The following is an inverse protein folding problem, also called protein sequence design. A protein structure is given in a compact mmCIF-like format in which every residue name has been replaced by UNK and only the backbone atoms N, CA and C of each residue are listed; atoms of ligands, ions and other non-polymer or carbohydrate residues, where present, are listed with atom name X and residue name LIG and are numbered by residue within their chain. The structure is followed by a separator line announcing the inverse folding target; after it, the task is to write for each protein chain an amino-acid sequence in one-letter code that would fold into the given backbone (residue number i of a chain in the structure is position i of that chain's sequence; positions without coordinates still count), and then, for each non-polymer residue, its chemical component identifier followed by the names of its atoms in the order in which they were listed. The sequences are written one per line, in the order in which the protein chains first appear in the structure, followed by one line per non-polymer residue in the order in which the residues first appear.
data_IF_696302375529
#
_entry.id   IF_696302375529
#
_cell.length_a   1.000
_cell.length_b   1.000
_cell.length_c   1.000
_cell.angle_alpha   90.00
_cell.angle_beta   90.00
_cell.angle_gamma   90.00
#
_symmetry.space_group_name_H-M   'P 1'
#
loop_
_entity.id
_entity.type
_entity.pdbx_description
1 polymer ?
#
# COMPACT_ATOMS: atom_id res chain seq x y z
N UNK A 1 15.46 -6.99 33.53
CA UNK A 1 14.70 -5.77 32.61
C UNK A 1 14.72 -6.84 31.51
N UNK A 2 13.27 -6.81 31.33
CA UNK A 2 12.95 -7.46 30.05
C UNK A 2 13.89 -6.82 28.90
N UNK A 3 14.64 -7.81 28.18
CA UNK A 3 15.47 -7.07 26.57
C UNK A 3 14.69 -7.22 25.48
N UNK A 4 14.40 -6.52 24.50
CA UNK A 4 14.12 -6.10 23.33
C UNK A 4 15.03 -5.90 22.32
N UNK A 5 14.75 -6.75 21.38
CA UNK A 5 16.02 -6.60 20.32
C UNK A 5 15.43 -5.97 18.59
N UNK A 6 15.58 -5.26 17.98
CA UNK A 6 15.21 -4.81 16.92
C UNK A 6 15.90 -4.70 15.71
N UNK A 7 15.39 -5.83 14.77
CA UNK A 7 16.14 -6.40 13.73
C UNK A 7 15.69 -5.01 12.59
N UNK A 8 16.41 -4.44 11.94
CA UNK A 8 16.53 -3.12 10.65
C UNK A 8 15.87 -1.76 11.40
N UNK A 9 16.20 -0.69 11.25
CA UNK A 9 16.75 0.70 11.71
C UNK A 9 16.14 1.53 11.00
N UNK A 10 15.24 1.15 9.64
CA UNK A 10 14.28 2.21 9.25
C UNK A 10 13.12 2.59 10.02
N UNK A 11 12.16 3.22 9.51
CA UNK A 11 11.07 3.49 9.96
C UNK A 11 10.20 3.45 11.23
N UNK A 12 9.68 1.71 10.55
CA UNK A 12 9.46 0.68 11.62
C UNK A 12 10.30 0.59 13.19
N UNK A 13 11.15 0.22 12.48
CA UNK A 13 12.55 0.07 13.98
C UNK A 13 12.67 1.00 14.65
N UNK A 14 13.20 1.59 14.06
CA UNK A 14 13.44 3.17 14.71
C UNK A 14 12.62 3.40 15.77
N UNK A 15 11.33 3.64 15.26
CA UNK A 15 10.35 4.03 16.27
C UNK A 15 9.87 2.91 17.46
N UNK A 16 9.70 1.63 16.88
CA UNK A 16 10.07 0.67 17.96
C UNK A 16 10.90 0.37 19.04
N UNK A 17 12.27 1.23 18.58
CA UNK A 17 12.91 1.11 19.36
C UNK A 17 13.24 2.48 20.74
N UNK A 18 12.49 3.98 19.98
CA UNK A 18 12.09 4.60 20.81
C UNK A 18 10.64 3.76 21.99
N UNK A 19 9.96 3.50 21.67
CA UNK A 19 8.64 3.05 21.97
C UNK A 19 9.60 2.17 23.53
N UNK A 20 10.05 0.77 23.18
CA UNK A 20 10.41 -0.40 23.95
C UNK A 20 11.25 0.51 25.25
N UNK A 21 12.23 1.63 24.63
CA UNK A 21 12.54 2.38 25.73
C UNK A 21 12.26 3.48 26.63
N UNK A 22 11.15 3.94 26.13
CA UNK A 22 9.98 4.87 26.51
C UNK A 22 9.59 3.81 27.92
N UNK A 23 9.30 2.59 27.55
CA UNK A 23 8.42 1.78 28.12
C UNK A 23 9.59 0.99 29.47
N UNK A 24 10.74 1.43 29.40
CA UNK A 24 11.74 0.69 30.07
C UNK A 24 12.44 -0.65 30.05
N UNK A 25 11.78 -1.17 28.77
CA UNK A 25 13.16 -1.98 28.11
C UNK A 25 14.58 -1.87 28.12
N UNK A 26 15.13 -2.70 27.88
CA UNK A 26 16.45 -2.82 27.56
C UNK A 26 16.48 -3.05 25.74
N UNK A 27 16.65 -2.10 25.32
CA UNK A 27 16.99 -1.63 23.80
C UNK A 27 17.98 -1.92 22.93
N UNK A 28 18.08 -2.70 22.13
CA UNK A 28 19.29 -2.58 21.29
C UNK A 28 18.82 -3.31 19.44
N UNK A 29 19.38 -2.20 18.71
CA UNK A 29 18.84 -1.93 17.54
C UNK A 29 20.52 -2.60 16.52
N UNK A 30 20.07 -3.72 15.16
CA UNK A 30 20.99 -3.91 14.99
C UNK A 30 20.29 -3.86 13.44
N UNK A 31 20.89 -3.50 12.50
CA UNK A 31 20.62 -3.78 10.98
C UNK A 31 21.95 -4.24 10.15
N UNK A 32 21.91 -4.62 9.04
CA UNK A 32 22.42 -5.27 8.11
C UNK A 32 23.13 -4.50 7.02
N UNK A 33 22.70 -3.27 7.28
CA UNK A 33 22.79 -2.40 6.05
C UNK A 33 23.36 -0.70 7.16
N UNK A 34 24.11 0.02 6.18
CA UNK A 34 24.06 1.32 7.15
C UNK A 34 22.90 2.11 7.17
N UNK A 35 22.66 2.37 8.29
CA UNK A 35 21.68 3.30 9.25
C UNK A 35 21.41 4.55 8.38
N UNK A 36 20.17 5.24 8.43
CA UNK A 36 20.45 6.49 7.99
C UNK A 36 20.45 7.89 8.84
N UNK A 37 21.28 8.40 8.68
CA UNK A 37 21.91 9.90 9.94
C UNK A 37 20.38 10.22 10.51
N UNK A 38 19.28 10.37 10.26
CA UNK A 38 18.13 10.57 10.81
C UNK A 38 17.27 9.35 11.94
N UNK A 39 18.04 8.17 11.75
CA UNK A 39 17.50 7.20 12.60
C UNK A 39 18.81 7.46 13.54
N UNK A 40 20.03 7.31 13.41
CA UNK A 40 21.03 7.36 14.18
C UNK A 40 20.63 8.47 15.45
N UNK A 41 19.99 9.42 14.94
CA UNK A 41 20.23 11.12 15.69
C UNK A 41 18.99 10.39 16.63
N UNK A 42 17.70 9.90 16.18
CA UNK A 42 16.75 9.35 16.68
C UNK A 42 17.10 8.45 17.98
N UNK A 43 17.97 7.16 17.45
CA UNK A 43 18.64 6.13 18.26
C UNK A 43 19.56 7.23 19.47
N UNK A 44 20.30 7.38 19.12
CA UNK A 44 21.14 8.58 19.71
C UNK A 44 20.93 9.37 21.13
N UNK A 45 19.44 10.16 20.75
CA UNK A 45 18.70 11.29 21.63
C UNK A 45 18.19 10.32 22.59
N UNK A 46 17.58 9.20 22.02
CA UNK A 46 16.67 8.40 22.88
C UNK A 46 18.05 7.40 23.89
N UNK A 47 19.37 7.51 23.64
CA UNK A 47 20.52 6.64 24.23
C UNK A 47 20.08 5.25 24.00
N UNK A 48 19.83 4.91 22.40
CA UNK A 48 19.47 3.26 22.50
C UNK A 48 21.00 3.22 21.77
N UNK A 49 21.50 1.55 22.08
CA UNK A 49 22.48 1.19 21.68
C UNK A 49 22.34 0.73 20.32
N UNK A 50 22.91 0.84 19.37
CA UNK A 50 22.69 0.36 18.02
C UNK A 50 23.80 -0.58 16.93
N UNK A 51 23.89 -1.26 16.16
CA UNK A 51 25.33 -1.35 15.56
C UNK A 51 24.82 -1.71 13.72
N UNK A 52 25.27 -1.13 13.08
CA UNK A 52 25.38 -1.28 11.55
C UNK A 52 26.14 -2.38 10.27
N UNK A 53 25.83 -2.93 9.44
CA UNK A 53 26.72 -3.14 8.90
C UNK A 53 27.17 -4.93 9.04
N UNK A 54 26.51 -5.58 10.14
CA UNK A 54 26.89 -6.46 10.39
C UNK A 54 25.42 -6.78 11.50
N UNK A 55 25.38 -8.40 11.87
CA UNK A 55 24.71 -8.56 12.86
C UNK A 55 25.88 -9.56 14.23
N UNK A 56 25.81 -8.83 14.99
CA UNK A 56 26.65 -9.80 16.26
C UNK A 56 25.36 -11.08 17.09
N UNK A 57 25.11 -11.63 16.65
CA UNK A 57 24.53 -12.73 17.06
C UNK A 57 24.40 -12.80 18.44
N UNK A 58 25.44 -12.86 19.48
CA UNK A 58 25.57 -12.98 20.46
C UNK A 58 24.93 -11.61 21.45
N UNK A 59 24.61 -10.57 20.71
CA UNK A 59 23.87 -10.02 21.26
C UNK A 59 22.39 -9.70 21.04
N UNK A 60 22.03 -10.16 19.99
CA UNK A 60 20.93 -10.89 19.22
C UNK A 60 19.80 -12.06 19.95
N UNK A 61 20.45 -12.98 19.93
CA UNK A 61 19.80 -14.55 20.73
C UNK A 61 19.78 -13.71 22.09
N UNK A 62 20.22 -13.18 22.83
CA UNK A 62 19.99 -13.19 24.11
C UNK A 62 18.67 -12.02 24.66
N UNK A 63 17.77 -12.04 23.54
CA UNK A 63 17.05 -11.34 23.42
C UNK A 63 15.27 -12.17 24.24
N UNK A 64 14.73 -11.46 24.99
CA UNK A 64 13.70 -12.14 25.50
C UNK A 64 12.35 -11.70 24.50
N UNK A 65 12.48 -10.89 23.46
CA UNK A 65 11.89 -10.94 22.42
C UNK A 65 11.99 -9.70 21.57
N UNK A 66 11.93 -10.24 19.93
CA UNK A 66 12.60 -9.86 18.85
C UNK A 66 11.19 -9.00 17.95
N UNK A 67 11.67 -7.45 17.55
CA UNK A 67 10.59 -6.91 16.71
C UNK A 67 11.29 -7.08 15.11
N UNK A 68 10.76 -7.09 14.64
CA UNK A 68 11.87 -7.30 13.28
C UNK A 68 11.07 -6.41 11.81
N UNK A 69 12.01 -5.42 11.26
CA UNK A 69 11.66 -4.79 10.17
C UNK A 69 10.55 -5.75 8.64
N UNK A 70 9.56 -5.32 8.41
CA UNK A 70 8.79 -6.45 7.38
C UNK A 70 9.56 -6.44 6.06
N UNK A 71 10.68 -6.19 6.12
CA UNK A 71 11.76 -6.45 5.14
C UNK A 71 12.64 -7.20 4.90
N UNK A 72 12.86 -7.80 6.39
CA UNK A 72 13.48 -8.74 6.70
C UNK A 72 12.53 -10.62 6.35
N UNK A 73 13.18 -11.19 5.44
CA UNK A 73 12.70 -12.36 5.47
C UNK A 73 12.02 -13.65 6.82
N UNK A 74 11.16 -13.68 6.52
CA UNK A 74 11.05 -15.33 7.90
C UNK A 74 11.75 -16.46 8.15
N UNK A 75 12.25 -16.44 7.08
CA UNK A 75 13.22 -17.69 6.53
C UNK A 75 14.76 -17.53 6.40
N UNK A 76 14.65 -15.88 7.00
CA UNK A 76 16.48 -15.57 6.92
C UNK A 76 17.02 -16.56 8.41
N UNK A 77 18.04 -16.77 8.38
CA UNK A 77 18.75 -17.77 9.31
C UNK A 77 18.81 -17.23 10.98
N UNK A 78 19.03 -16.13 11.24
CA UNK A 78 19.14 -15.61 12.32
C UNK A 78 17.59 -15.58 13.04
N UNK A 79 16.36 -15.71 11.61
CA UNK A 79 14.76 -15.48 12.58
C UNK A 79 14.96 -16.53 12.27
N UNK A 80 15.19 -17.89 11.94
CA UNK A 80 14.93 -19.42 12.21
C UNK A 80 15.89 -19.72 13.57
N UNK A 81 17.10 -19.07 13.80
CA UNK A 81 17.36 -19.58 15.55
C UNK A 81 17.02 -18.92 16.46
N UNK A 82 16.46 -17.86 16.25
CA UNK A 82 15.14 -17.22 17.34
C UNK A 82 14.14 -17.82 17.12
N UNK A 83 13.11 -18.01 16.31
CA UNK A 83 12.24 -19.36 16.14
C UNK A 83 12.50 -20.86 16.92
N UNK A 84 13.90 -21.14 16.81
CA UNK A 84 14.16 -22.28 17.38
C UNK A 84 14.41 -22.18 18.72
N UNK A 85 14.93 -21.07 19.17
CA UNK A 85 15.03 -21.23 20.61
C UNK A 85 13.70 -20.76 21.32
N UNK A 86 12.66 -20.19 20.70
CA UNK A 86 11.34 -20.08 21.52
C UNK A 86 11.67 -18.47 21.96
N UNK A 87 12.50 -17.92 21.00
CA UNK A 87 12.15 -16.34 21.21
C UNK A 87 11.16 -15.61 20.41
N UNK A 88 10.00 -14.84 20.92
CA UNK A 88 8.81 -14.16 19.86
C UNK A 88 9.40 -13.36 18.80
N UNK A 89 9.16 -13.76 17.87
CA UNK A 89 9.43 -12.60 16.72
C UNK A 89 8.41 -11.66 15.75
N UNK A 90 8.39 -10.34 16.17
CA UNK A 90 6.84 -9.76 16.16
C UNK A 90 6.87 -8.29 15.24
N UNK A 91 5.86 -7.88 14.78
CA UNK A 91 5.97 -7.15 14.14
C UNK A 91 5.90 -5.47 15.26
N UNK A 92 6.29 -4.42 14.36
CA UNK A 92 6.14 -3.15 14.87
C UNK A 92 4.90 -2.78 15.40
N UNK A 93 4.03 -3.66 14.78
CA UNK A 93 2.60 -2.98 14.84
C UNK A 93 2.12 -3.61 15.99
N UNK A 94 2.34 -4.97 16.09
CA UNK A 94 1.73 -5.52 16.97
C UNK A 94 2.63 -5.35 18.43
N UNK A 95 3.65 -4.99 18.48
CA UNK A 95 4.57 -4.14 19.79
C UNK A 95 3.69 -3.08 19.93
N UNK A 96 3.48 -2.17 18.86
CA UNK A 96 2.82 -0.71 19.24
C UNK A 96 1.37 -1.08 19.74
N UNK A 97 0.54 -1.67 19.56
CA UNK A 97 -0.92 -1.84 19.61
C UNK A 97 -1.12 -2.51 21.42
N UNK A 98 -0.13 -2.80 21.89
CA UNK A 98 0.12 -3.34 23.26
C UNK A 98 -0.10 -2.23 24.30
N UNK A 99 0.30 -1.00 23.84
CA UNK A 99 0.23 0.07 24.22
C UNK A 99 -0.65 1.55 23.93
N UNK A 100 -1.69 1.22 23.75
CA UNK A 100 -2.91 2.38 23.16
C UNK A 100 -3.75 1.77 23.34
N UNK A 101 -4.73 2.31 23.64
CA UNK A 101 -6.38 1.98 23.74
C UNK A 101 -7.00 2.35 22.26
N UNK A 102 -6.44 3.27 21.50
CA UNK A 102 -6.83 3.82 20.20
C UNK A 102 -7.87 2.57 19.76
N UNK A 103 -8.77 3.25 18.95
CA UNK A 103 -9.57 2.36 17.68
C UNK A 103 -8.42 2.36 16.43
N UNK A 104 -8.23 1.14 16.40
CA UNK A 104 -7.38 0.93 15.22
C UNK A 104 -8.46 0.38 13.64
N UNK A 105 -8.12 0.97 12.60
CA UNK A 105 -8.46 1.16 11.18
C UNK A 105 -7.61 0.27 10.12
N UNK A 106 -7.80 -0.77 10.00
CA UNK A 106 -6.64 -1.56 9.34
C UNK A 106 -6.98 -1.57 8.13
N UNK A 107 -5.62 -1.63 7.32
CA UNK A 107 -6.51 -1.59 5.55
C UNK A 107 -5.54 -2.37 4.62
N UNK A 108 -5.54 -3.76 4.23
CA UNK A 108 -5.14 -4.61 3.43
C UNK A 108 -5.39 -4.97 2.16
N UNK A 109 -4.68 -5.70 1.26
CA UNK A 109 -5.17 -5.93 0.11
C UNK A 109 -4.04 -6.11 -0.80
N UNK A 110 -3.83 -6.66 -1.96
CA UNK A 110 -3.01 -6.58 -2.93
C UNK A 110 -2.83 -5.41 -3.94
N UNK A 111 -4.23 -4.63 -4.16
CA UNK A 111 -4.26 -3.05 -4.45
C UNK A 111 -5.38 -2.14 -4.14
N UNK A 112 -4.99 -1.14 -4.24
CA UNK A 112 -6.09 0.32 -3.14
C UNK A 112 -5.29 0.39 -2.18
N UNK A 113 -4.47 -0.28 -1.26
CA UNK A 113 -4.21 0.09 0.05
C UNK A 113 -4.05 1.67 0.24
N UNK A 114 -3.30 1.83 -0.27
CA UNK A 114 -2.43 3.22 0.18
C UNK A 114 -3.62 4.53 -0.20
N UNK A 115 -4.59 4.31 -1.16
CA UNK A 115 -5.69 5.15 -1.54
C UNK A 115 -6.61 5.15 -0.68
N UNK A 116 -7.45 3.54 -0.18
CA UNK A 116 -8.23 3.68 0.78
C UNK A 116 -8.02 4.52 2.16
N UNK A 117 -6.37 3.51 2.65
CA UNK A 117 -6.08 4.06 3.43
C UNK A 117 -5.82 5.75 3.83
N UNK A 118 -5.31 6.35 3.10
CA UNK A 118 -4.98 8.05 2.77
C UNK A 118 -6.69 8.75 2.56
N UNK A 119 -7.47 7.89 1.83
CA UNK A 119 -9.16 8.52 1.84
C UNK A 119 -9.46 8.61 3.15
N UNK A 120 -9.66 7.16 3.95
CA UNK A 120 -10.33 6.85 5.18
C UNK A 120 -9.61 7.97 6.17
N UNK A 121 -8.29 8.53 6.24
CA UNK A 121 -7.50 9.20 6.69
C UNK A 121 -7.50 10.66 6.69
N UNK A 122 -8.26 10.87 5.54
CA UNK A 122 -8.65 11.95 4.83
C UNK A 122 -10.18 12.41 5.39
N UNK A 123 -10.62 11.67 5.39
CA UNK A 123 -12.17 12.16 6.22
C UNK A 123 -12.27 11.80 7.53
N UNK A 124 -11.56 11.51 8.31
CA UNK A 124 -11.40 11.51 9.85
C UNK A 124 -10.93 13.13 9.86
N UNK A 125 -9.93 13.33 9.43
CA UNK A 125 -9.22 14.60 9.87
C UNK A 125 -9.83 15.73 8.93
N UNK A 126 -10.75 15.64 8.26
CA UNK A 126 -11.59 16.61 7.44
C UNK A 126 -12.82 16.77 8.71
N UNK A 127 -12.90 15.59 9.43
CA UNK A 127 -14.41 15.80 10.82
C UNK A 127 -13.68 16.06 11.83
N UNK A 128 -12.36 16.82 12.07
CA UNK A 128 -11.90 17.30 13.05
C UNK A 128 -11.57 15.94 13.90
N UNK A 129 -11.43 14.91 13.51
CA UNK A 129 -11.11 13.63 14.85
C UNK A 129 -9.57 13.57 15.29
N UNK A 130 -8.99 13.18 16.11
CA UNK A 130 -7.86 13.08 16.51
C UNK A 130 -7.49 11.31 16.00
N UNK A 131 -6.86 11.54 14.81
CA UNK A 131 -6.42 10.73 14.22
C UNK A 131 -5.19 10.62 13.64
N UNK A 132 -4.25 9.76 13.61
CA UNK A 132 -2.61 8.86 13.74
C UNK A 132 -2.76 8.44 12.02
N UNK A 133 -1.92 8.53 11.17
CA UNK A 133 -1.78 7.66 10.03
C UNK A 133 -0.38 7.00 10.24
N UNK A 134 -0.37 5.48 9.52
CA UNK A 134 0.65 4.63 10.42
C UNK A 134 0.64 3.47 9.36
N UNK A 135 1.94 2.80 9.78
CA UNK A 135 1.96 1.32 8.97
C UNK A 135 2.61 1.22 7.62
N UNK A 136 2.38 0.75 6.69
CA UNK A 136 3.05 0.98 5.56
C UNK A 136 3.34 2.14 4.78
N UNK A 137 2.36 3.19 4.63
CA UNK A 137 3.06 4.57 5.11
C UNK A 137 2.14 5.64 5.99
N UNK A 138 2.84 6.87 6.08
CA UNK A 138 3.05 7.29 7.54
C UNK A 138 4.12 7.55 8.29
N UNK A 139 3.45 8.00 9.83
CA UNK A 139 5.07 7.73 10.83
C UNK A 139 4.75 6.25 11.19
N UNK A 140 6.07 5.63 11.80
CA UNK A 140 5.99 4.49 12.42
C UNK A 140 4.60 4.28 13.60
N UNK A 141 3.59 3.67 13.58
CA UNK A 141 2.82 3.34 14.71
C UNK A 141 3.46 3.30 16.40
N UNK A 142 4.83 2.84 16.22
CA UNK A 142 5.35 2.65 17.52
C UNK A 142 5.91 4.22 18.28
N UNK A 143 6.57 4.91 17.17
CA UNK A 143 6.93 6.12 17.10
C UNK A 143 5.78 7.34 17.89
N UNK A 144 4.52 7.38 17.42
CA UNK A 144 2.97 8.20 17.36
C UNK A 144 3.04 7.51 18.49
N UNK A 145 2.91 6.34 19.17
CA UNK A 145 2.14 5.93 20.39
C UNK A 145 3.17 6.40 21.42
N UNK A 146 4.39 6.18 21.10
CA UNK A 146 5.84 7.06 22.09
C UNK A 146 5.25 8.38 22.57
N UNK A 147 5.13 8.98 21.43
CA UNK A 147 5.16 10.15 21.49
C UNK A 147 4.09 11.31 21.14
N UNK A 148 2.94 10.72 20.75
CA UNK A 148 1.59 11.28 20.23
C UNK A 148 0.55 10.67 21.34
N UNK A 149 -0.67 10.75 21.20
CA UNK A 149 -2.00 10.44 21.84
C UNK A 149 -3.14 10.57 20.84
N UNK A 150 -3.56 9.34 20.15
CA UNK A 150 -4.96 9.68 18.85
C UNK A 150 -5.89 8.37 19.24
N UNK A 151 -6.80 8.97 19.46
CA UNK A 151 -7.79 8.50 19.58
C UNK A 151 -8.30 7.55 18.46
N UNK A 152 -8.04 7.46 17.20
CA UNK A 152 -7.52 6.63 16.35
C UNK A 152 -6.90 6.29 15.36
N UNK A 153 -6.39 5.43 14.89
CA UNK A 153 -5.39 5.20 13.97
C UNK A 153 -5.51 4.68 12.78
N UNK A 154 -5.46 5.09 11.57
CA UNK A 154 -5.27 4.14 10.24
C UNK A 154 -4.10 4.27 9.46
N UNK A 155 -4.40 2.44 9.23
CA UNK A 155 -2.54 1.69 9.44
C UNK A 155 -3.00 1.02 8.17
N UNK A 156 -2.00 1.28 6.76
CA UNK A 156 -1.84 0.40 6.34
C UNK A 156 -1.20 -1.16 6.26
N UNK A 157 -1.25 -1.94 6.36
CA UNK A 157 -1.18 -3.39 6.14
C UNK A 157 -0.15 -3.84 5.15
N UNK A 158 0.81 -4.41 5.24
CA UNK A 158 1.63 -5.42 4.47
C UNK A 158 1.04 -6.65 4.53
N UNK A 159 1.03 -7.96 3.81
CA UNK A 159 1.12 -9.32 4.14
C UNK A 159 2.09 -9.14 4.91
N UNK A 160 3.26 -8.90 4.59
CA UNK A 160 4.94 -8.85 5.60
C UNK A 160 4.20 -8.56 7.17
N UNK A 161 3.69 -7.59 6.78
CA UNK A 161 3.37 -6.93 8.97
C UNK A 161 2.57 -8.00 9.57
N UNK A 162 1.26 -8.45 8.64
CA UNK A 162 0.43 -9.60 9.32
C UNK A 162 1.24 -10.70 9.50
N UNK A 163 2.04 -11.18 8.84
CA UNK A 163 2.62 -12.41 9.57
C UNK A 163 3.58 -12.76 10.61
N UNK A 164 3.52 -10.96 11.40
CA UNK A 164 4.39 -11.33 12.16
C UNK A 164 3.30 -10.32 13.50
N UNK A 165 1.91 -10.59 13.42
CA UNK A 165 1.30 -10.02 14.27
C UNK A 165 0.26 -10.98 14.62
N UNK A 166 0.07 -11.35 15.93
CA UNK A 166 -0.79 -12.66 16.81
C UNK A 166 -1.86 -12.16 17.65
N UNK A 167 -1.24 -11.14 18.26
CA UNK A 167 -2.57 -10.50 19.33
C UNK A 167 -3.39 -9.24 18.63
N UNK A 168 -2.80 -8.54 17.78
CA UNK A 168 -3.19 -7.21 17.49
C UNK A 168 -4.50 -7.51 16.85
N UNK A 169 -5.51 -6.05 17.51
CA UNK A 169 -6.99 -6.75 16.90
C UNK A 169 -7.08 -5.30 16.19
N UNK A 170 -7.35 -5.75 14.80
CA UNK A 170 -8.25 -4.58 13.93
C UNK A 170 -9.56 -4.22 14.76
N UNK A 171 -10.06 -2.92 14.92
CA UNK A 171 -11.66 -2.41 15.12
C UNK A 171 -12.51 -2.60 13.89
N UNK A 172 -11.42 -1.93 12.89
CA UNK A 172 -12.22 -2.39 11.86
C UNK A 172 -11.18 -2.75 10.82
N UNK A 173 -11.40 -4.06 10.14
CA UNK A 173 -10.36 -4.32 9.12
C UNK A 173 -11.03 -4.16 7.72
N UNK A 174 -9.96 -4.08 6.62
CA UNK A 174 -10.32 -3.39 5.30
C UNK A 174 -9.72 -4.60 4.78
N UNK A 175 -10.40 -5.26 4.29
CA UNK A 175 -9.37 -6.22 2.46
C UNK A 175 -10.03 -5.98 1.41
N UNK A 176 -9.01 -4.68 0.81
CA UNK A 176 -9.56 -4.85 -0.71
C UNK A 176 -9.61 -5.39 -1.80
N UNK A 177 -8.83 -6.39 -2.39
CA UNK A 177 -8.92 -7.44 -3.09
C UNK A 177 -7.45 -8.72 -2.75
N UNK A 178 -7.66 -9.64 -3.52
CA UNK A 178 -6.48 -10.74 -3.47
C UNK A 178 -6.11 -10.92 -4.77
N UNK A 179 -5.13 -10.64 -5.30
CA UNK A 179 -4.45 -11.16 -6.37
C UNK A 179 -3.54 -11.08 -6.42
N UNK A 180 -2.40 -11.91 -7.35
CA UNK A 180 -1.31 -13.00 -7.14
C UNK A 180 -0.47 -11.57 -6.87
N UNK A 181 0.93 -11.57 -5.71
CA UNK A 181 1.72 -10.85 -5.59
C UNK A 181 2.81 -11.42 -4.51
N UNK A 182 3.95 -10.88 -4.88
CA UNK A 182 5.01 -11.24 -3.92
C UNK A 182 4.95 -12.57 -3.61
N UNK A 183 4.63 -13.77 -4.87
CA UNK A 183 4.36 -14.97 -4.02
C UNK A 183 5.71 -15.38 -4.14
N UNK A 184 6.82 -14.82 -4.79
CA UNK A 184 8.51 -15.50 -3.95
C UNK A 184 8.85 -15.37 -2.61
N UNK A 185 7.96 -14.55 -1.78
CA UNK A 185 8.36 -14.59 -0.40
C UNK A 185 7.04 -15.53 0.45
N UNK A 186 6.52 -16.31 -0.43
CA UNK A 186 5.38 -17.26 0.33
C UNK A 186 5.82 -18.82 -0.66
N UNK A 187 6.42 -18.91 -0.75
CA UNK A 187 6.91 -20.10 -1.32
C UNK A 187 6.26 -20.49 -2.63
N UNK A 188 5.87 -19.32 -3.49
CA UNK A 188 5.11 -19.70 -4.80
C UNK A 188 3.90 -20.23 -4.31
N UNK A 189 3.09 -20.38 -2.97
CA UNK A 189 2.18 -20.88 -2.80
C UNK A 189 1.01 -20.03 -2.65
N UNK A 190 0.06 -19.23 -3.53
CA UNK A 190 -1.05 -18.30 -3.10
C UNK A 190 -1.73 -18.56 -2.12
N UNK A 191 -2.41 -20.14 -1.40
CA UNK A 191 -2.45 -19.75 -0.28
C UNK A 191 -1.69 -19.34 0.84
N UNK A 192 -1.00 -19.49 0.77
CA UNK A 192 0.10 -18.51 2.20
C UNK A 192 0.13 -17.10 2.40
N UNK A 193 -0.06 -16.70 0.69
CA UNK A 193 -0.42 -15.04 0.94
C UNK A 193 -1.73 -14.80 1.37
N UNK A 194 -2.68 -15.80 0.62
CA UNK A 194 -4.24 -15.48 0.81
C UNK A 194 -4.32 -15.52 2.69
N UNK A 195 -3.76 -16.58 3.53
CA UNK A 195 -3.67 -16.66 5.04
C UNK A 195 -3.12 -15.65 5.63
N UNK A 196 -1.84 -14.70 5.05
CA UNK A 196 -1.58 -13.92 5.97
C UNK A 196 -2.44 -12.65 5.58
N UNK A 197 -2.74 -12.72 4.20
CA UNK A 197 -3.96 -11.27 4.47
C UNK A 197 -5.28 -11.74 5.01
N UNK A 198 -5.95 -12.58 5.33
CA UNK A 198 -6.69 -12.69 6.46
C UNK A 198 -6.51 -12.72 7.75
N UNK A 199 -4.77 -12.81 8.38
CA UNK A 199 -4.65 -12.49 9.65
C UNK A 199 -4.98 -11.67 10.16
N UNK A 200 -5.33 -9.99 9.19
CA UNK A 200 -6.55 -8.62 9.79
C UNK A 200 -7.09 -9.12 10.87
N UNK A 201 -8.14 -10.23 10.39
CA UNK A 201 -9.42 -10.78 11.31
C UNK A 201 -8.83 -11.73 12.34
N UNK A 202 -7.42 -11.80 12.87
CA UNK A 202 -7.29 -12.80 13.21
C UNK A 202 -7.66 -13.10 14.68
N UNK A 203 -8.13 -11.72 15.26
CA UNK A 203 -8.52 -11.31 16.47
C UNK A 203 -9.81 -10.52 16.75
N UNK A 204 -10.70 -10.31 15.76
CA UNK A 204 -11.61 -9.67 15.79
C UNK A 204 -12.82 -10.54 16.34
N UNK A 205 -13.78 -9.57 17.23
CA UNK A 205 -14.33 -10.12 17.94
C UNK A 205 -16.33 -9.85 17.66
N UNK A 206 -17.10 -9.71 17.81
CA UNK A 206 -18.44 -9.56 17.34
C UNK A 206 -18.75 -7.73 17.63
N UNK A 207 -17.96 -6.88 18.05
CA UNK A 207 -17.37 -5.71 18.45
C UNK A 207 -17.50 -4.72 17.62
N UNK A 208 -16.72 -5.40 16.17
CA UNK A 208 -15.63 -5.50 15.46
C UNK A 208 -16.06 -5.45 13.75
N UNK A 209 -15.71 -4.84 12.73
CA UNK A 209 -16.15 -4.91 11.67
C UNK A 209 -15.05 -5.29 10.50
N UNK A 210 -15.65 -6.07 9.63
CA UNK A 210 -14.86 -6.71 8.41
C UNK A 210 -15.67 -5.60 7.53
N UNK A 211 -14.81 -5.14 6.84
CA UNK A 211 -15.02 -4.47 5.36
C UNK A 211 -14.33 -5.51 4.24
N UNK A 212 -15.28 -5.59 3.46
CA UNK A 212 -14.08 -6.49 2.05
C UNK A 212 -15.22 -6.34 0.63
N UNK A 213 -14.16 -6.35 -0.88
CA UNK A 213 -15.24 -6.60 -2.03
C UNK A 213 -16.05 -7.99 -1.89
N UNK A 214 -16.72 -8.06 -2.12
CA UNK A 214 -17.85 -8.80 -2.37
C UNK A 214 -17.64 -9.67 -3.79
N UNK A 215 -16.95 -8.73 -4.73
CA UNK A 215 -17.28 -9.45 -5.95
C UNK A 215 -15.85 -9.85 -5.81
N UNK A 216 -14.92 -10.05 -5.10
CA UNK A 216 -13.62 -10.83 -5.15
C UNK A 216 -13.41 -12.29 -4.81
N UNK A 217 -13.44 -13.11 -6.11
CA UNK A 217 -13.91 -14.97 -6.18
C UNK A 217 -12.77 -15.38 -4.83
N UNK A 218 -11.69 -14.90 -4.72
CA UNK A 218 -10.84 -14.99 -3.79
C UNK A 218 -11.19 -14.75 -2.46
N UNK A 219 -11.76 -13.80 -2.05
CA UNK A 219 -12.34 -13.18 -1.00
C UNK A 219 -13.68 -14.35 -0.85
N UNK A 220 -14.78 -14.48 -1.20
CA UNK A 220 -15.76 -14.71 -1.34
C UNK A 220 -15.39 -16.69 -1.17
N UNK A 221 -14.70 -17.20 -1.72
CA UNK A 221 -14.35 -18.25 -1.36
C UNK A 221 -13.87 -18.72 -0.11
N UNK A 222 -12.87 -17.37 0.25
CA UNK A 222 -12.08 -18.09 1.65
C UNK A 222 -12.92 -17.56 2.98
N UNK A 223 -14.07 -17.14 2.85
CA UNK A 223 -14.99 -16.35 3.89
C UNK A 223 -15.25 -17.23 4.90
N UNK A 224 -15.63 -18.71 4.54
CA UNK A 224 -15.88 -19.78 5.81
C UNK A 224 -15.12 -20.42 5.80
N UNK A 225 -13.81 -20.25 5.45
CA UNK A 225 -12.64 -20.87 6.03
C UNK A 225 -11.71 -19.99 7.44
N UNK A 226 -12.24 -18.70 7.32
CA UNK A 226 -11.44 -18.19 8.26
C UNK A 226 -12.33 -18.02 9.81
N UNK A 227 -13.31 -18.51 10.45
CA UNK A 227 -13.97 -18.66 11.35
C UNK A 227 -14.13 -16.96 11.89
N UNK A 228 -14.45 -16.13 10.97
CA UNK A 228 -14.71 -14.24 11.05
C UNK A 228 -15.94 -14.75 12.35
N UNK A 229 -15.29 -13.40 13.45
CA UNK A 229 -16.21 -12.96 14.51
C UNK A 229 -17.07 -11.86 14.37
N UNK A 230 -16.45 -10.92 13.32
CA UNK A 230 -16.59 -9.47 12.95
C UNK A 230 -18.49 -9.24 12.34
N UNK A 231 -18.91 -8.27 12.75
CA UNK A 231 -19.90 -7.98 11.44
C UNK A 231 -19.51 -7.77 10.31
N UNK A 232 -20.16 -8.50 9.29
CA UNK A 232 -19.25 -8.24 7.59
C UNK A 232 -20.22 -7.10 7.45
N UNK A 233 -19.26 -6.19 6.26
CA UNK A 233 -19.44 -5.21 5.36
C UNK A 233 -19.13 -5.12 4.24
N UNK A 234 -19.90 -6.09 3.55
CA UNK A 234 -19.56 -6.20 2.32
C UNK A 234 -19.95 -5.28 1.22
N UNK A 235 -18.87 -4.79 -0.01
CA UNK A 235 -19.34 -3.82 -1.12
C UNK A 235 -18.84 -4.70 -2.17
N UNK A 236 -19.72 -3.66 -3.11
CA UNK A 236 -19.67 -4.36 -4.89
C UNK A 236 -19.62 -2.84 -5.65
N UNK A 237 -19.23 -3.12 -6.71
CA UNK A 237 -19.50 -2.23 -8.07
C UNK A 237 -20.98 -1.94 -8.56
N UNK A 238 -21.84 -2.80 -8.47
CA UNK A 238 -23.44 -2.93 -8.17
C UNK A 238 -24.06 -3.90 -7.44
N UNK A 239 -25.67 -3.39 -7.02
CA UNK A 239 -26.06 -4.04 -6.08
C UNK A 239 -25.84 -5.59 -6.10
N UNK A 240 -26.15 -6.12 -5.61
CA UNK A 240 -25.48 -7.68 -5.12
C UNK A 240 -26.18 -7.80 -3.69
N UNK A 241 -26.65 -9.28 -4.14
CA UNK A 241 -27.30 -9.87 -2.41
C UNK A 241 -26.09 -9.73 -1.27
N UNK A 242 -26.67 -9.39 -0.07
CA UNK A 242 -25.58 -9.25 0.83
C UNK A 242 -24.61 -7.75 0.28
N UNK A 243 -24.31 -7.12 -0.78
CA UNK A 243 -23.82 -6.23 -0.41
C UNK A 243 -24.32 -5.24 0.13
N UNK A 244 -23.62 -3.79 1.22
CA UNK A 244 -24.25 -3.10 1.83
C UNK A 244 -24.11 -1.71 1.39
N UNK A 245 -23.03 -1.61 0.47
CA UNK A 245 -22.26 -0.55 -0.28
C UNK A 245 -22.02 -0.80 -1.94
N UNK A 246 -22.58 -0.10 -2.46
CA UNK A 246 -22.78 -0.09 -4.05
C UNK A 246 -22.90 0.69 -5.00
N UNK A 247 -23.27 0.85 -6.28
CA UNK A 247 -23.67 1.94 -6.69
C UNK A 247 -25.12 1.41 -7.69
N UNK A 248 -26.02 2.37 -7.77
CA UNK A 248 -27.48 2.07 -8.09
C UNK A 248 -27.85 3.15 -8.66
N UNK A 249 -28.44 3.53 -9.89
CA UNK A 249 -29.07 4.70 -10.89
C UNK A 249 -27.59 5.54 -10.44
N UNK A 250 -27.06 5.41 -10.47
CA UNK A 250 -25.41 6.85 -10.90
C UNK A 250 -25.41 7.37 -9.11
N UNK A 251 -25.77 6.65 -8.46
CA UNK A 251 -25.89 6.83 -6.90
C UNK A 251 -24.49 6.14 -6.19
N UNK A 252 -23.61 6.31 -5.46
CA UNK A 252 -23.03 5.32 -4.27
C UNK A 252 -24.03 5.27 -3.21
N UNK A 253 -24.21 4.17 -3.08
CA UNK A 253 -24.89 3.65 -1.94
C UNK A 253 -24.33 3.25 -0.57
N UNK A 254 -24.93 3.49 0.26
CA UNK A 254 -24.64 3.15 1.82
C UNK A 254 -25.36 2.57 2.91
N UNK A 255 -25.92 1.45 2.91
CA UNK A 255 -27.12 1.45 3.53
C UNK A 255 -27.09 0.83 5.11
N UNK A 256 -25.86 1.02 5.41
CA UNK A 256 -25.74 0.47 6.84
C UNK A 256 -24.27 0.81 7.52
N UNK A 257 -24.22 1.17 8.57
CA UNK A 257 -24.81 1.21 9.85
C UNK A 257 -25.89 2.40 9.27
N UNK A 258 -25.36 3.33 8.66
CA UNK A 258 -26.15 4.53 8.62
C UNK A 258 -26.44 4.77 7.15
N UNK A 259 -27.61 5.00 6.58
CA UNK A 259 -28.08 4.77 5.37
C UNK A 259 -27.46 6.02 5.07
N UNK A 260 -26.60 6.32 3.70
CA UNK A 260 -25.76 7.54 3.02
C UNK A 260 -26.01 7.62 1.99
N UNK A 261 -25.84 8.56 0.95
CA UNK A 261 -26.37 8.50 -0.90
C UNK A 261 -25.37 9.77 -1.06
N UNK A 262 -24.82 9.46 -2.44
CA UNK A 262 -24.09 10.50 -3.16
C UNK A 262 -24.36 10.42 -4.64
N UNK A 263 -24.06 11.39 -5.60
CA UNK A 263 -23.82 10.88 -6.46
C UNK A 263 -22.61 10.39 -7.03
N UNK A 264 -22.40 9.95 -7.75
CA UNK A 264 -20.86 9.28 -8.54
C UNK A 264 -20.54 10.11 -8.76
N UNK A 265 -20.84 11.09 -9.33
CA UNK A 265 -19.61 12.12 -10.43
C UNK A 265 -19.14 12.91 -9.18
N UNK A 266 -20.12 13.40 -8.20
CA UNK A 266 -19.18 14.04 -6.66
C UNK A 266 -17.69 12.86 -6.36
N UNK A 267 -17.99 11.69 -6.45
CA UNK A 267 -16.31 11.28 -6.19
C UNK A 267 -15.10 11.85 -6.77
N UNK A 268 -14.48 12.46 -5.85
CA UNK A 268 -13.01 13.40 -6.64
C UNK A 268 -12.01 12.22 -7.62
N UNK A 269 -12.11 10.84 -7.13
CA UNK A 269 -11.42 9.85 -7.68
C UNK A 269 -12.24 9.46 -8.70
N UNK A 270 -11.82 9.19 -9.83
CA UNK A 270 -12.77 8.56 -11.06
C UNK A 270 -12.38 7.19 -11.26
N UNK A 271 -13.03 6.65 -12.00
CA UNK A 271 -12.51 5.18 -12.37
C UNK A 271 -12.98 3.64 -10.79
N UNK A 272 -13.22 2.42 -11.89
CA UNK A 272 -13.91 1.90 -10.77
C UNK A 272 -13.14 1.03 -9.74
N UNK A 273 -12.03 1.13 -9.78
CA UNK A 273 -11.48 0.60 -8.28
C UNK A 273 -10.87 1.77 -7.67
N UNK A 274 -11.49 2.99 -8.00
CA UNK A 274 -11.31 4.02 -6.82
C UNK A 274 -12.80 4.31 -6.76
N UNK A 275 -13.58 3.61 -6.87
CA UNK A 275 -15.19 3.66 -6.58
C UNK A 275 -15.29 2.47 -5.36
N UNK A 276 -14.22 1.76 -5.48
CA UNK A 276 -14.24 0.61 -4.60
C UNK A 276 -13.25 1.32 -3.37
N UNK A 277 -12.58 2.15 -3.57
CA UNK A 277 -11.51 2.62 -2.66
C UNK A 277 -12.43 3.68 -1.66
N UNK A 278 -13.54 4.09 -2.61
CA UNK A 278 -14.48 5.38 -1.81
C UNK A 278 -15.19 4.45 -0.98
N UNK A 279 -16.03 3.55 -1.50
CA UNK A 279 -17.30 2.57 -0.99
C UNK A 279 -16.28 1.98 0.69
N UNK A 280 -15.22 1.31 0.14
CA UNK A 280 -14.40 0.98 1.50
C UNK A 280 -14.45 1.91 2.64
N UNK A 281 -13.78 3.47 2.32
CA UNK A 281 -13.62 4.56 2.88
C UNK A 281 -14.91 4.78 4.02
N UNK A 282 -15.68 5.14 2.46
CA UNK A 282 -17.15 5.46 3.40
C UNK A 282 -17.90 4.95 4.43
N UNK A 283 -17.91 3.11 3.89
CA UNK A 283 -18.27 2.43 5.48
C UNK A 283 -17.60 2.80 6.37
N UNK A 284 -16.04 2.76 6.59
CA UNK A 284 -15.32 3.03 7.82
C UNK A 284 -15.62 3.99 8.18
N UNK A 285 -15.62 5.37 7.80
CA UNK A 285 -16.51 6.14 8.18
C UNK A 285 -17.51 6.52 8.91
N UNK A 286 -18.56 5.80 8.14
CA UNK A 286 -19.78 5.60 8.59
C UNK A 286 -19.35 4.90 10.02
N UNK A 287 -18.94 3.69 10.08
CA UNK A 287 -19.29 2.71 11.14
C UNK A 287 -18.16 3.65 12.38
N UNK A 288 -17.57 4.89 11.96
CA UNK A 288 -16.95 5.45 13.11
C UNK A 288 -17.61 6.78 13.50
N UNK A 289 -18.79 6.90 12.91
CA UNK A 289 -19.82 7.52 13.18
C UNK A 289 -19.60 9.29 12.60
N UNK A 290 -18.93 9.17 11.91
CA UNK A 290 -18.82 10.63 11.02
C UNK A 290 -19.92 11.26 10.12
N UNK A 291 -20.45 11.75 10.51
CA UNK A 291 -21.72 12.87 9.96
C UNK A 291 -21.57 12.27 8.05
N UNK A 292 -22.71 12.67 7.39
CA UNK A 292 -23.19 12.11 5.97
C UNK A 292 -22.47 13.15 5.38
N UNK A 293 -22.14 14.77 5.86
CA UNK A 293 -22.20 16.13 5.15
C UNK A 293 -20.71 15.91 5.11
N UNK A 294 -19.96 15.41 6.79
CA UNK A 294 -18.36 14.88 6.45
C UNK A 294 -17.87 14.27 5.58
N UNK A 295 -18.80 12.96 5.15
CA UNK A 295 -18.39 12.37 4.78
C UNK A 295 -17.96 12.41 2.66
N UNK A 296 -19.58 12.73 2.63
CA UNK A 296 -19.26 13.64 1.45
C UNK A 296 -18.61 14.65 0.65
N UNK A 297 -18.31 15.68 1.83
CA UNK A 297 -17.09 16.64 1.21
C UNK A 297 -15.73 16.01 0.83
N UNK A 298 -15.84 15.26 1.98
CA UNK A 298 -13.95 14.52 2.00
C UNK A 298 -14.11 13.37 1.12
N UNK A 299 -15.22 12.74 0.96
CA UNK A 299 -14.91 11.87 -1.11
C UNK A 299 -15.23 12.84 -1.79
N UNK A 300 -15.33 14.29 -1.79
CA UNK A 300 -15.38 15.17 -3.44
C UNK A 300 -14.52 15.81 -3.35
N UNK A 301 -13.25 16.31 -2.40
CA UNK A 301 -12.51 16.92 -2.45
C UNK A 301 -11.16 16.22 -2.48
N UNK A 302 -11.12 15.14 -1.93
CA UNK A 302 -10.51 14.02 -2.02
C UNK A 302 -8.46 14.22 -3.29
N UNK A 303 -7.76 15.43 -2.98
CA UNK A 303 -6.70 15.76 -3.68
C UNK A 303 -6.02 14.20 -4.41
N UNK A 304 -6.61 12.82 -3.73
CA UNK A 304 -5.52 11.43 -4.40
C UNK A 304 -4.20 11.54 -3.24
N UNK A 305 -3.68 10.74 -4.47
CA UNK A 305 -2.29 9.86 -3.55
C UNK A 305 -1.41 10.38 -4.55
N UNK A 306 -0.22 10.68 -4.17
CA UNK A 306 1.10 10.92 -4.64
C UNK A 306 1.86 10.01 -5.22
N UNK A 307 2.23 10.06 -6.21
CA UNK A 307 2.40 8.92 -7.86
C UNK A 307 1.40 7.66 -7.98
N UNK A 308 0.47 7.99 -7.87
CA UNK A 308 -0.85 7.09 -7.57
C UNK A 308 -2.15 7.85 -9.25
N UNK A 309 -1.91 7.96 -10.15
CA UNK A 309 -2.28 8.31 -11.56
C UNK A 309 -2.89 10.20 -11.05
N UNK A 310 -1.76 10.35 -10.29
CA UNK A 310 -1.31 11.81 -10.30
C UNK A 310 -1.87 12.25 -11.67
N UNK A 311 -2.43 13.70 -11.68
CA UNK A 311 -2.31 14.31 -12.60
C UNK A 311 -0.93 15.23 -12.59
N UNK A 312 -0.38 15.44 -13.36
CA UNK A 312 1.08 16.11 -13.44
C UNK A 312 0.60 17.54 -13.63
N UNK A 313 0.59 17.47 -15.31
CA UNK A 313 0.17 18.92 -16.12
C UNK A 313 -0.57 18.61 -17.20
N UNK A 314 -0.50 19.91 -18.27
CA UNK A 314 -1.41 19.36 -19.45
C UNK A 314 -0.75 20.14 -19.85
N UNK A 315 0.74 19.65 -20.95
CA UNK A 315 1.76 20.52 -22.21
C UNK A 315 1.40 20.82 -23.27
N UNK A 316 0.54 21.56 -23.90
CA UNK A 316 0.60 21.56 -25.62
C UNK A 316 -0.87 20.11 -25.82
N UNK A 317 -1.52 19.96 -24.64
CA UNK A 317 -2.77 19.77 -24.94
C UNK A 317 -2.70 18.38 -25.14
N UNK A 318 -1.37 17.87 -24.30
CA UNK A 318 -1.00 16.52 -23.86
C UNK A 318 -1.20 16.41 -22.09
N UNK A 319 -1.98 15.19 -21.68
CA UNK A 319 -2.02 15.27 -20.40
C UNK A 319 -1.03 13.85 -20.18
N UNK A 320 -0.25 14.56 -18.93
CA UNK A 320 0.33 13.86 -18.24
C UNK A 320 -0.24 13.08 -17.17
N UNK A 321 0.08 11.89 -16.86
CA UNK A 321 -0.41 10.97 -15.78
C UNK A 321 0.96 10.34 -14.94
N UNK A 322 1.13 10.40 -13.85
CA UNK A 322 1.84 9.74 -12.88
C UNK A 322 1.67 8.42 -11.77
N UNK A 323 1.36 7.35 -12.45
CA UNK A 323 1.45 6.64 -11.69
C UNK A 323 2.55 5.88 -11.29
N UNK A 324 3.49 5.56 -11.03
CA UNK A 324 4.92 5.35 -10.33
C UNK A 324 5.08 4.31 -9.20
N UNK A 325 4.12 4.43 -8.87
CA UNK A 325 3.11 3.31 -7.66
C UNK A 325 3.14 2.02 -8.28
N UNK A 326 2.66 2.09 -9.45
CA UNK A 326 2.47 0.74 -10.28
C UNK A 326 3.34 -0.04 -10.39
N UNK A 327 4.17 -0.50 -9.58
CA UNK A 327 4.79 -2.11 -9.33
C UNK A 327 4.67 -3.40 -9.93
N UNK A 328 3.36 -3.13 -10.60
CA UNK A 328 3.31 -4.96 -11.17
C UNK A 328 1.94 -4.44 -11.88
N UNK A 329 1.65 -5.82 -12.80
CA UNK A 329 1.27 -5.49 -14.14
C UNK A 329 -0.36 -5.25 -13.48
N UNK A 330 -1.02 -6.25 -12.66
CA UNK A 330 -2.27 -5.73 -12.33
C UNK A 330 -2.94 -4.06 -11.68
N UNK A 331 -1.73 -3.14 -10.98
CA UNK A 331 -1.92 -1.99 -11.33
C UNK A 331 -1.82 -1.52 -12.50
N UNK A 332 -0.54 -1.32 -13.20
CA UNK A 332 -0.85 -1.13 -14.88
C UNK A 332 -2.31 -1.14 -15.59
N UNK A 333 -2.82 -2.33 -15.45
CA UNK A 333 -3.85 -2.75 -15.85
C UNK A 333 -5.44 -2.19 -15.36
N UNK A 334 -5.90 -1.69 -14.09
CA UNK A 334 -6.60 -0.89 -13.77
C UNK A 334 -6.17 1.25 -14.03
N UNK A 335 -4.80 1.62 -14.22
CA UNK A 335 -4.28 2.54 -15.01
C UNK A 335 -4.75 2.55 -16.37
N UNK A 336 -4.69 1.78 -17.08
CA UNK A 336 -5.02 1.63 -18.70
C UNK A 336 -6.57 1.65 -18.69
N UNK A 337 -7.47 0.90 -17.50
CA UNK A 337 -8.58 1.00 -17.63
C UNK A 337 -9.10 2.17 -17.42
N UNK A 338 -8.36 2.75 -16.86
CA UNK A 338 -9.52 4.41 -16.00
C UNK A 338 -8.45 5.28 -17.12
N UNK A 339 -7.53 5.13 -18.61
CA UNK A 339 -7.61 5.79 -19.75
C UNK A 339 -8.94 6.29 -20.33
N UNK A 340 -9.02 7.49 -20.49
CA UNK A 340 -10.01 8.00 -21.44
C UNK A 340 -9.86 8.52 -23.09
N UNK A 341 -8.43 8.52 -23.22
CA UNK A 341 -7.84 8.95 -24.51
C UNK A 341 -6.84 7.97 -24.61
N UNK A 342 -6.52 8.14 -25.96
CA UNK A 342 -5.26 7.22 -26.11
C UNK A 342 -4.27 7.57 -25.59
N UNK A 343 -3.22 6.65 -25.05
CA UNK A 343 -1.97 6.62 -24.05
C UNK A 343 -0.80 5.93 -25.11
N UNK A 344 0.27 7.45 -24.42
CA UNK A 344 1.51 6.89 -24.89
C UNK A 344 1.75 6.21 -23.04
N UNK A 345 2.32 4.94 -23.29
CA UNK A 345 2.22 4.44 -22.08
C UNK A 345 4.02 4.12 -21.67
N UNK A 346 4.17 4.82 -20.69
CA UNK A 346 5.51 4.06 -20.10
C UNK A 346 5.66 3.54 -19.41
N UNK A 347 6.94 2.42 -19.82
CA UNK A 347 6.95 1.27 -18.60
C UNK A 347 8.13 0.14 -18.41
N UNK A 348 8.76 -0.44 -17.60
CA UNK A 348 9.79 -1.17 -17.33
C UNK A 348 10.37 -0.76 -16.36
N UNK A 349 11.73 -1.51 -16.10
CA UNK A 349 12.14 -1.07 -14.51
C UNK A 349 12.50 -2.57 -14.39
N UNK A 350 12.94 -3.39 -12.87
CA UNK A 350 13.46 -4.42 -12.54
C UNK A 350 11.97 -5.13 -12.88
N UNK A 351 12.27 -6.18 -13.92
CA UNK A 351 10.55 -7.16 -13.75
C UNK A 351 11.24 -8.50 -12.40
N UNK A 352 10.16 -8.91 -12.22
CA UNK A 352 10.24 -9.68 -11.18
C UNK A 352 9.29 -11.26 -11.45
N UNK A 353 8.89 -11.26 -13.30
CA UNK A 353 8.91 -12.56 -13.53
C UNK A 353 6.94 -12.13 -13.95
N UNK A 354 6.86 -10.67 -14.14
CA UNK A 354 5.58 -10.41 -14.90
C UNK A 354 5.43 -11.09 -16.06
N UNK A 355 3.45 -11.91 -15.63
CA UNK A 355 2.97 -11.42 -16.96
C UNK A 355 2.35 -10.75 -17.89
N UNK A 356 3.02 -10.06 -18.82
CA UNK A 356 1.95 -8.77 -19.44
C UNK A 356 1.03 -9.11 -20.60
N UNK A 357 0.79 -10.95 -20.41
CA UNK A 357 -0.77 -11.06 -20.97
C UNK A 357 -1.81 -10.46 -20.64
N UNK A 358 -1.89 -9.92 -19.21
CA UNK A 358 -3.10 -9.67 -18.57
C UNK A 358 -3.48 -8.03 -19.19
N UNK A 359 -2.55 -7.50 -19.50
CA UNK A 359 -2.82 -6.01 -20.29
C UNK A 359 -2.73 -6.33 -21.38
N UNK A 360 -2.50 -7.25 -22.45
CA UNK A 360 -2.16 -7.18 -24.03
C UNK A 360 -3.54 -6.54 -24.74
N UNK A 361 -4.66 -6.86 -24.29
CA UNK A 361 -6.08 -6.29 -24.51
C UNK A 361 -5.62 -4.61 -24.83
N UNK A 362 -5.73 -3.87 -23.16
CA UNK A 362 -6.04 -2.77 -23.24
C UNK A 362 -4.62 -1.91 -23.83
N UNK A 363 -3.60 -2.60 -23.70
CA UNK A 363 -2.49 -2.11 -24.73
C UNK A 363 -2.51 -2.01 -26.06
N UNK A 364 -3.33 -3.17 -27.01
CA UNK A 364 -3.87 -3.24 -28.24
C UNK A 364 -4.96 -1.73 -28.17
N UNK A 365 -6.19 -1.71 -27.07
CA UNK A 365 -7.04 -0.94 -27.06
C UNK A 365 -6.28 0.20 -27.02
N UNK A 366 -6.23 0.90 -26.29
CA UNK A 366 -5.65 2.27 -25.66
C UNK A 366 -4.54 2.78 -26.11
N UNK A 367 -3.39 2.18 -26.25
CA UNK A 367 -2.11 2.67 -26.20
C UNK A 367 -2.22 3.14 -27.73
N UNK A 368 -1.32 4.79 -28.30
CA UNK A 368 -0.86 4.83 -29.18
C UNK A 368 0.68 4.61 -29.78
N UNK A 369 1.53 4.58 -28.36
CA UNK A 369 2.84 4.12 -28.43
C UNK A 369 3.63 3.69 -26.81
N UNK A 370 4.79 3.22 -27.22
CA UNK A 370 5.07 2.58 -25.72
C UNK A 370 6.53 3.18 -25.60
N UNK A 371 6.97 3.63 -24.75
CA UNK A 371 8.43 3.69 -23.91
C UNK A 371 8.71 2.90 -22.95
N UNK A 372 10.05 2.34 -23.34
CA UNK A 372 10.33 1.18 -22.36
C UNK A 372 11.31 2.09 -21.46
N UNK A 373 11.43 1.89 -20.11
CA UNK A 373 12.45 2.47 -19.46
C UNK A 373 12.64 1.65 -18.36
N UNK A 374 14.20 1.38 -18.79
CA UNK A 374 14.65 0.32 -17.87
C UNK A 374 16.21 -0.25 -18.32
N UNK A 375 17.20 -0.71 -17.60
CA UNK A 375 18.04 -1.41 -17.90
C UNK A 375 18.16 -2.57 -18.62
N UNK A 376 17.16 -3.57 -18.75
CA UNK A 376 16.83 -4.66 -19.04
C UNK A 376 15.20 -4.82 -19.92
N UNK A 377 15.35 -4.37 -20.84
CA UNK A 377 14.21 -4.25 -21.87
C UNK A 377 13.44 -5.23 -22.49
N UNK A 378 14.34 -6.18 -22.86
CA UNK A 378 14.42 -7.30 -23.67
C UNK A 378 13.06 -8.41 -23.47
N UNK A 379 12.53 -8.44 -22.56
CA UNK A 379 10.88 -9.44 -22.19
C UNK A 379 10.24 -8.15 -22.57
N UNK A 380 10.54 -7.11 -22.47
CA UNK A 380 8.99 -5.91 -22.98
C UNK A 380 9.17 -5.95 -24.55
N UNK A 381 10.44 -5.96 -25.05
CA UNK A 381 10.53 -5.98 -26.81
C UNK A 381 10.51 -7.53 -26.91
N UNK A 382 10.34 -8.28 -26.64
CA UNK A 382 9.77 -9.92 -27.32
C UNK A 382 8.01 -9.79 -27.04
N UNK A 383 7.84 -8.82 -26.06
CA UNK A 383 5.86 -9.47 -25.85
C UNK A 383 5.52 -8.44 -26.63
N UNK A 384 5.74 -7.12 -26.33
CA UNK A 384 5.16 -6.07 -27.24
C UNK A 384 5.11 -5.31 -28.28
N UNK A 385 6.87 -5.88 -29.00
CA UNK A 385 6.89 -5.28 -30.48
C UNK A 385 6.15 -5.89 -31.04
N UNK A 386 5.44 -7.40 -31.17
CA UNK A 386 4.31 -7.71 -31.72
C UNK A 386 3.39 -7.26 -32.19
N UNK A 387 2.89 -5.94 -31.45
CA UNK A 387 1.47 -5.06 -31.87
C UNK A 387 2.18 -4.18 -33.13
N UNK A 388 2.98 -3.67 -33.24
CA UNK A 388 3.42 -2.58 -34.09
C UNK A 388 3.09 -1.30 -33.78
N UNK A 389 2.88 -1.28 -32.02
CA UNK A 389 3.17 -0.04 -31.96
C UNK A 389 4.56 1.03 -32.44
N UNK A 390 4.69 2.53 -32.29
CA UNK A 390 5.74 3.27 -32.29
C UNK A 390 6.07 2.85 -30.84
N UNK A 391 7.65 2.59 -30.63
CA UNK A 391 8.28 2.32 -29.11
C UNK A 391 9.58 3.14 -29.76
N UNK A 392 10.13 3.72 -28.04
CA UNK A 392 10.68 4.17 -27.64
C UNK A 392 11.95 3.03 -26.43
N UNK A 393 12.96 2.52 -26.97
CA UNK A 393 13.70 2.33 -25.57
C UNK A 393 14.64 3.16 -24.96
N UNK A 394 14.56 3.44 -23.89
CA UNK A 394 15.23 4.48 -22.53
C UNK A 394 16.15 3.68 -21.43
N UNK A 395 16.97 3.27 -21.70
CA UNK A 395 17.99 3.19 -20.73
C UNK A 395 18.93 3.81 -19.63
N UNK A 396 18.58 5.21 -20.06
CA UNK A 396 19.40 6.66 -19.93
C UNK A 396 18.77 7.37 -18.42
N UNK A 397 17.06 7.08 -18.22
CA UNK A 397 16.45 8.08 -17.64
C UNK A 397 15.17 8.34 -17.71
N UNK A 398 14.44 9.22 -16.57
CA UNK A 398 13.09 9.83 -16.73
C UNK A 398 13.56 10.84 -17.93
N UNK A 399 14.51 11.60 -17.58
CA UNK A 399 14.46 12.73 -18.80
C UNK A 399 13.78 12.05 -20.28
N UNK A 400 14.72 11.27 -20.42
CA UNK A 400 15.05 10.87 -21.75
C UNK A 400 13.62 10.01 -22.25
N UNK A 401 12.90 9.03 -21.07
CA UNK A 401 11.50 8.74 -21.45
C UNK A 401 10.53 10.08 -21.60
N UNK A 402 10.27 11.02 -20.83
CA UNK A 402 9.36 12.15 -20.65
C UNK A 402 9.39 12.71 -22.32
N UNK A 403 10.72 13.15 -23.08
CA UNK A 403 11.40 13.39 -23.43
C UNK A 403 10.62 12.47 -24.98
N UNK A 404 11.22 10.86 -25.18
CA UNK A 404 10.62 10.17 -26.17
C UNK A 404 9.01 10.17 -26.07
N UNK A 405 8.03 10.40 -25.13
CA UNK A 405 6.88 10.03 -24.35
C UNK A 405 5.75 11.06 -25.85
N UNK A 406 6.27 12.59 -25.19
CA UNK A 406 5.91 13.28 -25.68
C UNK A 406 6.42 13.69 -26.68
N UNK A 407 7.48 13.70 -27.51
CA UNK A 407 7.59 13.09 -29.16
C UNK A 407 6.58 12.21 -29.95
N UNK A 408 6.42 11.22 -29.35
CA UNK A 408 5.39 10.13 -29.61
C UNK A 408 4.10 10.47 -29.30
N UNK A 409 3.29 11.14 -28.27
CA UNK A 409 2.26 11.67 -28.41
C UNK A 409 1.46 12.83 -28.75
N UNK A 410 -0.05 12.73 -29.41
CA UNK A 410 -0.74 13.92 -29.94
C UNK A 410 -1.37 14.58 -29.15
N UNK A 411 -1.66 15.43 -29.60
CA UNK A 411 -2.43 16.33 -28.76
C UNK A 411 -4.08 15.60 -28.82
N UNK A 412 -4.42 15.70 -27.49
CA UNK A 412 -5.38 15.12 -27.30
C UNK A 412 -5.40 13.76 -26.25
N UNK A 413 -4.16 13.26 -26.38
CA UNK A 413 -3.69 11.95 -26.53
C UNK A 413 -3.14 12.00 -24.58
N UNK A 414 -2.77 11.31 -23.93
CA UNK A 414 -2.28 10.78 -22.49
C UNK A 414 -0.75 10.38 -22.82
N UNK A 415 0.01 11.11 -21.58
CA UNK A 415 1.53 10.19 -21.09
C UNK A 415 1.04 9.72 -20.15
N UNK A 416 1.34 8.01 -19.85
CA UNK A 416 0.90 7.74 -19.12
C UNK A 416 2.13 6.85 -18.13
N UNK A 417 2.80 7.17 -17.04
CA UNK A 417 3.62 6.42 -16.00
C UNK A 417 3.14 5.49 -15.68
N UNK A 418 3.52 4.01 -15.93
CA UNK A 418 2.63 2.91 -15.29
C UNK A 418 2.95 2.11 -15.46
N UNK A 419 4.62 1.94 -14.75
CA UNK A 419 5.89 0.96 -15.48
C UNK A 419 5.63 -0.23 -15.00
N UNK A 420 4.53 -0.79 -14.57
CA UNK A 420 4.29 -2.75 -13.79
C UNK A 420 5.80 -3.29 -13.41
N UNK A 421 6.44 -2.69 -12.89
CA UNK A 421 8.05 -2.84 -12.86
C UNK A 421 8.41 -2.31 -11.01
N UNK A 422 9.06 -3.23 -10.81
CA UNK A 422 10.18 -2.42 -9.25
C UNK A 422 10.85 -1.13 -10.08
N UNK A 423 11.58 0.24 -9.19
CA UNK A 423 12.23 1.14 -9.58
C UNK A 423 13.51 1.07 -9.59
N UNK A 424 14.16 -0.07 -8.79
CA UNK A 424 14.90 -0.20 -8.25
C UNK A 424 16.77 -0.64 -9.15
N UNK A 425 16.23 -0.58 -10.34
CA UNK A 425 17.50 -0.29 -11.61
C UNK A 425 18.20 1.03 -11.90
N UNK A 426 17.26 2.04 -12.26
CA UNK A 426 17.22 2.88 -12.54
C UNK A 426 17.41 4.36 -11.86
N UNK A 427 16.42 4.16 -10.58
CA UNK A 427 15.73 4.60 -9.54
C UNK A 427 16.05 4.29 -8.23
N UNK A 428 15.90 5.13 -7.15
CA UNK A 428 16.34 4.90 -5.45
C UNK A 428 15.07 4.46 -4.93
N UNK A 429 13.89 4.51 -5.68
CA UNK A 429 12.91 4.10 -5.11
C UNK A 429 11.46 4.53 -6.15
N UNK A 430 10.00 4.28 -6.50
CA UNK A 430 9.49 4.64 -6.81
C UNK A 430 9.01 5.93 -6.74
N UNK A 431 8.92 6.55 -5.74
CA UNK A 431 9.06 7.99 -5.16
C UNK A 431 10.26 8.74 -6.10
N UNK A 432 11.21 8.72 -6.04
CA UNK A 432 12.43 9.19 -7.10
C UNK A 432 11.73 9.14 -8.54
N UNK A 433 11.46 8.19 -8.68
CA UNK A 433 11.30 7.40 -10.54
C UNK A 433 10.03 9.15 -10.96
N UNK A 434 8.85 8.53 -9.87
CA UNK A 434 7.75 9.77 -9.79
C UNK A 434 8.26 11.06 -10.15
N UNK A 435 8.99 11.56 -8.55
CA UNK A 435 9.32 12.86 -8.65
C UNK A 435 10.25 13.25 -10.41
N UNK A 436 11.05 12.27 -10.44
CA UNK A 436 12.02 12.99 -11.45
C UNK A 436 10.69 12.87 -12.84
N UNK A 437 9.82 12.24 -12.98
CA UNK A 437 8.71 12.04 -13.97
C UNK A 437 8.23 13.76 -13.78
N UNK A 438 7.96 13.60 -12.83
CA UNK A 438 6.75 15.48 -12.22
C UNK A 438 7.55 16.76 -12.83
N UNK A 439 9.17 16.57 -12.51
CA UNK A 439 9.93 17.22 -12.68
C UNK A 439 10.26 17.51 -14.25
N UNK A 440 10.68 15.99 -15.19
CA UNK A 440 10.64 16.67 -16.31
C UNK A 440 9.61 17.11 -16.96
N UNK A 441 8.38 16.66 -16.60
CA UNK A 441 7.24 17.05 -17.35
C UNK A 441 6.98 18.31 -17.23
N UNK A 442 7.17 19.07 -16.29
CA UNK A 442 7.63 20.82 -16.18
C UNK A 442 8.57 21.07 -16.57
N UNK A 443 9.23 20.82 -17.28
CA UNK A 443 10.52 21.31 -18.09
C UNK A 443 10.14 21.10 -19.05
N UNK A 444 9.03 20.33 -19.96
CA UNK A 444 8.43 20.51 -21.52
C UNK A 444 7.99 22.22 -21.84
#
# INVERSE_FOLDING_TARGET
MKRIVILGAGESGAGAAVLAKVKGFETFVSDMSAIKDKYKDLLDSHHIAWEEGHHTEELILNADEVIKSPGIPNDAPLILKLKAQGTPVISEIEFAGRYTDAKMICITGSNGKTTTTSLIYHIFKSADLNVGLAGNIGKSLALQVAEEHHDYYIIELSSFQLDNMYNFRANIAVLMNITPDHLDRYAHCMQNYIDAKFRITQNQTTDDAFIFWNDDPIIKQELAKHGLKAHLYPFAAVKEDGAIAYVEDHEVKITEPIAFNMEQEELALTGQHNLYNSLAAGISANLAGITKENIRKALSDFKGVEHRLEKVARVRGIDFINDSKATNVNSCWYALQSMTTKTVLILGGKDKGNDYTEIEDLVREKCSALVYLGLHNEKLHAFFDRFGLPVADVQTGMKDAVEAAYKLAKKGETVLLSPCCASFDLFKSYEDRGDQFKKYVREL
#
